data_IF_293299522842
#
_entry.id   IF_293299522842
#
_cell.length_a   1.000
_cell.length_b   1.000
_cell.length_c   1.000
_cell.angle_alpha   90.00
_cell.angle_beta   90.00
_cell.angle_gamma   90.00
#
_symmetry.space_group_name_H-M   'P 1'
#
loop_
_entity.id
_entity.type
_entity.pdbx_description
1 polymer ?
#
# COMPACT_ATOMS: atom_id res chain seq x y z
N UNK A 1 21.98 -5.69 -3.61
CA UNK A 1 21.73 -6.20 -2.45
C UNK A 1 20.94 -4.70 -1.92
N UNK A 2 19.93 -4.81 -1.05
CA UNK A 2 19.61 -3.39 -0.27
C UNK A 2 18.73 -2.57 -1.32
N UNK A 3 18.45 -2.79 -2.26
CA UNK A 3 17.69 -1.68 -3.44
C UNK A 3 16.67 -2.18 -4.09
N UNK A 4 15.70 -3.21 -3.37
CA UNK A 4 14.55 -3.53 -3.79
C UNK A 4 14.04 -3.96 -2.70
N UNK A 5 12.27 -3.48 -2.55
CA UNK A 5 11.16 -3.29 -1.77
C UNK A 5 10.18 -3.96 -2.79
N UNK A 6 9.41 -4.74 -1.63
CA UNK A 6 7.92 -5.26 -2.47
C UNK A 6 6.63 -4.29 -1.86
N UNK A 7 5.83 -4.13 -2.62
CA UNK A 7 4.79 -3.12 -1.89
C UNK A 7 3.41 -4.01 -1.85
N UNK A 8 2.81 -4.43 -0.48
CA UNK A 8 2.02 -5.14 -0.52
C UNK A 8 0.29 -4.27 -0.33
N UNK A 9 -0.08 -4.96 -1.35
CA UNK A 9 -1.88 -4.21 -1.47
C UNK A 9 -2.54 -5.33 -1.23
N UNK A 10 -3.58 -4.93 -0.85
CA UNK A 10 -4.84 -5.54 -0.65
C UNK A 10 -6.00 -6.16 -1.87
N UNK A 11 -5.64 -5.09 -2.87
CA UNK A 11 -6.83 -4.47 -3.78
C UNK A 11 -7.75 -3.77 -3.25
N UNK A 12 -8.26 -3.17 -4.23
CA UNK A 12 -9.56 -2.16 -3.90
C UNK A 12 -10.54 -1.84 -5.40
N UNK A 13 -10.10 -2.05 -6.40
CA UNK A 13 -10.83 -2.08 -7.47
C UNK A 13 -11.65 -2.78 -7.59
N UNK A 14 -12.85 -3.11 -7.53
CA UNK A 14 -13.91 -4.49 -7.77
C UNK A 14 -13.85 -4.62 -9.46
N UNK A 15 -13.82 -3.85 -10.16
CA UNK A 15 -14.13 -3.77 -11.50
C UNK A 15 -12.41 -4.81 -12.17
N UNK A 16 -11.36 -4.26 -11.66
CA UNK A 16 -9.95 -5.46 -12.18
C UNK A 16 -10.34 -7.23 -11.83
N UNK A 17 -11.00 -7.03 -10.62
CA UNK A 17 -11.45 -8.65 -10.37
C UNK A 17 -12.35 -9.15 -10.97
N UNK A 18 -13.79 -8.55 -10.95
CA UNK A 18 -14.72 -8.62 -12.42
C UNK A 18 -14.23 -9.07 -13.26
N UNK A 19 -13.45 -8.09 -14.18
CA UNK A 19 -12.66 -8.69 -15.88
C UNK A 19 -12.48 -10.21 -15.55
N UNK A 20 -11.42 -10.14 -14.65
CA UNK A 20 -11.35 -12.11 -14.54
C UNK A 20 -11.59 -12.59 -13.91
N UNK A 21 -13.05 -12.52 -13.61
CA UNK A 21 -14.17 -13.41 -12.72
C UNK A 21 -13.39 -13.83 -11.10
N UNK A 22 -12.53 -12.86 -10.86
CA UNK A 22 -12.38 -13.39 -9.50
C UNK A 22 -12.12 -12.38 -8.04
N UNK A 23 -13.73 -11.64 -8.34
CA UNK A 23 -14.23 -11.50 -6.91
C UNK A 23 -14.18 -12.01 -6.03
N UNK A 24 -13.79 -12.14 -4.60
CA UNK A 24 -14.03 -13.19 -3.38
C UNK A 24 -15.09 -12.68 -2.72
N UNK A 25 -15.75 -11.89 -3.52
CA UNK A 25 -17.25 -11.58 -2.36
C UNK A 25 -16.85 -10.34 -1.41
N UNK A 26 -18.02 -9.88 -0.66
CA UNK A 26 -17.51 -8.84 -0.02
C UNK A 26 -17.35 -9.06 1.47
N UNK A 27 -18.03 -10.35 1.62
CA UNK A 27 -17.30 -10.95 2.85
C UNK A 27 -16.17 -11.28 3.11
N UNK A 28 -15.19 -11.64 2.13
CA UNK A 28 -14.02 -11.94 2.04
C UNK A 28 -13.25 -10.84 1.75
N UNK A 29 -13.34 -9.45 1.18
CA UNK A 29 -13.02 -8.50 0.90
C UNK A 29 -13.01 -7.38 2.51
N UNK A 30 -13.59 -7.71 3.32
CA UNK A 30 -13.35 -7.08 4.61
C UNK A 30 -12.71 -8.20 6.00
N UNK A 31 -11.73 -9.43 5.29
CA UNK A 31 -11.06 -10.09 5.64
C UNK A 31 -9.81 -10.03 5.07
N UNK A 32 -9.50 -9.20 4.22
CA UNK A 32 -8.37 -8.71 3.15
C UNK A 32 -7.09 -8.58 4.04
N UNK A 33 -6.75 -8.31 5.07
CA UNK A 33 -6.11 -7.76 6.13
C UNK A 33 -5.19 -8.78 6.80
N UNK A 34 -6.72 -9.72 6.88
CA UNK A 34 -5.60 -11.15 7.68
C UNK A 34 -5.48 -12.15 6.52
N UNK A 35 -6.03 -12.13 5.65
CA UNK A 35 -5.38 -12.81 4.16
C UNK A 35 -3.94 -12.43 3.79
N UNK A 36 -4.19 -11.12 3.65
CA UNK A 36 -2.79 -10.49 3.42
C UNK A 36 -1.69 -10.70 4.62
N UNK A 37 -1.95 -10.70 5.81
CA UNK A 37 -1.03 -11.44 7.14
C UNK A 37 0.03 -12.46 7.28
N UNK A 38 -1.22 -13.14 6.74
CA UNK A 38 -0.40 -14.90 6.32
C UNK A 38 0.69 -14.86 4.98
N UNK A 39 -0.25 -13.58 3.99
CA UNK A 39 0.72 -13.59 3.00
C UNK A 39 2.14 -12.93 2.83
N UNK A 40 2.08 -12.17 3.66
CA UNK A 40 3.31 -11.37 3.91
C UNK A 40 4.04 -12.44 5.11
N UNK A 41 3.29 -12.67 6.12
CA UNK A 41 4.59 -13.64 7.07
C UNK A 41 5.27 -15.21 6.11
N UNK A 42 4.66 -15.74 4.93
CA UNK A 42 5.04 -16.69 4.02
C UNK A 42 6.40 -15.70 3.25
N UNK A 43 5.60 -14.61 2.71
CA UNK A 43 6.66 -13.67 2.00
C UNK A 43 7.80 -13.58 2.58
N UNK A 44 7.83 -12.81 3.89
CA UNK A 44 9.01 -12.98 5.21
C UNK A 44 9.85 -14.11 5.12
N UNK A 45 9.69 -15.43 5.55
CA UNK A 45 9.93 -16.21 5.90
C UNK A 45 11.17 -16.98 4.58
N UNK A 46 10.46 -17.01 3.05
CA UNK A 46 10.69 -17.20 1.93
C UNK A 46 11.96 -16.40 1.81
N UNK A 47 11.87 -14.88 2.05
CA UNK A 47 12.93 -14.10 1.49
C UNK A 47 14.12 -13.94 2.97
N UNK A 48 13.81 -14.53 3.76
CA UNK A 48 14.91 -14.46 5.02
C UNK A 48 15.33 -15.83 4.84
N UNK A 49 14.50 -17.17 4.60
CA UNK A 49 15.46 -18.27 4.66
C UNK A 49 15.54 -19.20 3.76
N UNK A 50 14.33 -18.68 2.76
CA UNK A 50 14.44 -18.99 1.64
C UNK A 50 13.14 -20.80 1.81
N UNK A 51 12.46 -20.65 2.77
CA UNK A 51 10.99 -21.81 2.89
C UNK A 51 10.39 -21.39 4.03
N UNK A 52 9.17 -21.75 3.45
CA UNK A 52 7.81 -21.95 4.02
C UNK A 52 7.26 -23.12 4.87
N UNK A 53 6.41 -23.65 5.55
CA UNK A 53 6.03 -24.54 5.72
C UNK A 53 4.49 -24.17 6.51
N UNK A 54 4.26 -22.95 6.65
CA UNK A 54 3.35 -21.89 7.17
C UNK A 54 2.18 -22.50 6.62
N UNK A 55 1.47 -22.61 7.96
CA UNK A 55 -0.25 -23.30 7.86
C UNK A 55 -1.26 -22.44 8.50
N UNK A 56 -2.24 -21.85 7.32
CA UNK A 56 -2.90 -20.55 7.94
C UNK A 56 -4.26 -20.93 7.73
N UNK A 57 -5.44 -19.93 7.75
CA UNK A 57 -6.85 -19.98 7.58
C UNK A 57 -6.72 -19.78 5.52
N UNK A 58 -5.95 -19.17 4.98
CA UNK A 58 -5.91 -18.69 3.70
C UNK A 58 -5.01 -19.00 2.77
N UNK A 59 -3.79 -19.83 3.39
CA UNK A 59 -2.63 -20.20 2.73
C UNK A 59 -2.10 -21.29 3.58
N UNK A 60 -1.58 -22.88 3.07
CA UNK A 60 -1.16 -23.92 3.12
C UNK A 60 0.34 -24.24 2.52
N UNK A 61 1.37 -24.40 3.27
CA UNK A 61 2.58 -24.07 2.15
C UNK A 61 2.87 -25.70 2.88
N UNK A 62 3.56 -26.22 2.21
CA UNK A 62 4.25 -27.75 2.16
C UNK A 62 5.45 -27.29 1.36
N UNK A 63 6.96 -27.73 2.30
CA UNK A 63 8.54 -27.94 1.83
C UNK A 63 8.35 -26.74 0.51
N UNK A 64 7.69 -25.72 1.04
CA UNK A 64 7.83 -24.24 -0.25
C UNK A 64 9.37 -23.54 0.05
N UNK A 65 9.65 -23.78 -1.73
CA UNK A 65 11.37 -23.29 -1.22
C UNK A 65 11.41 -22.47 -2.18
N UNK A 66 12.24 -20.98 -2.49
CA UNK A 66 12.54 -20.23 -3.38
C UNK A 66 14.43 -19.84 -3.14
N UNK A 67 15.15 -19.96 -4.12
CA UNK A 67 16.47 -20.07 -4.01
C UNK A 67 17.02 -19.71 -5.59
N UNK A 68 18.00 -18.30 -5.33
CA UNK A 68 18.12 -17.73 -3.94
C UNK A 68 17.27 -17.14 -3.42
N UNK A 69 17.65 -17.64 -1.54
CA UNK A 69 16.56 -16.33 -1.07
C UNK A 69 16.94 -15.11 -1.03
N UNK A 70 16.45 -14.32 -0.81
CA UNK A 70 17.07 -12.69 -0.75
C UNK A 70 16.45 -11.66 0.18
N UNK A 71 17.62 -12.07 1.25
CA UNK A 71 17.77 -11.57 2.50
C UNK A 71 17.82 -9.75 2.41
N UNK A 72 17.22 -9.28 3.53
CA UNK A 72 16.97 -7.35 3.35
C UNK A 72 15.60 -7.07 2.76
N UNK A 73 15.03 -7.75 2.12
CA UNK A 73 13.68 -7.39 1.38
C UNK A 73 13.05 -6.51 1.78
N UNK A 74 13.00 -5.61 1.96
CA UNK A 74 12.12 -4.56 2.51
C UNK A 74 10.29 -4.99 2.17
N UNK A 75 9.22 -5.08 2.72
CA UNK A 75 8.14 -5.00 2.54
C UNK A 75 7.32 -3.40 3.07
N UNK A 76 6.61 -2.87 2.16
CA UNK A 76 6.03 -1.61 2.11
C UNK A 76 4.58 -1.78 1.87
N UNK A 77 4.20 -0.88 2.30
CA UNK A 77 2.08 -1.01 2.35
C UNK A 77 1.63 0.24 2.33
N UNK A 78 0.76 0.83 1.39
CA UNK A 78 0.32 2.33 1.34
C UNK A 78 -1.01 2.00 2.23
N UNK A 79 -1.47 1.53 2.87
CA UNK A 79 -2.71 1.79 3.53
C UNK A 79 -2.83 2.82 4.54
N UNK A 80 -3.85 3.42 4.42
CA UNK A 80 -4.05 4.86 5.11
C UNK A 80 -5.42 4.47 5.97
N UNK A 81 -5.89 4.09 5.58
CA UNK A 81 -7.14 3.21 6.63
C UNK A 81 -6.35 2.67 8.28
N UNK A 82 -7.27 2.83 9.64
CA UNK A 82 -6.81 2.34 10.63
C UNK A 82 -6.70 1.16 10.75
N UNK A 83 -7.14 0.44 9.81
CA UNK A 83 -6.92 -1.62 9.63
C UNK A 83 -5.57 -1.32 8.36
N UNK A 84 -5.58 -0.22 7.89
CA UNK A 84 -4.18 -1.30 7.12
C UNK A 84 -3.02 -0.21 8.10
N UNK A 85 -2.92 1.00 8.27
CA UNK A 85 -1.81 1.27 9.67
C UNK A 85 -1.53 0.43 10.11
N UNK A 86 -2.45 -0.34 11.22
CA UNK A 86 -2.26 -1.80 11.58
C UNK A 86 -1.33 -3.10 11.49
N UNK A 87 -1.89 -2.82 10.54
CA UNK A 87 -1.22 -4.04 9.20
C UNK A 87 0.27 -3.87 8.78
N UNK A 88 0.24 -2.51 8.54
CA UNK A 88 1.56 -1.84 8.27
C UNK A 88 2.87 -2.08 9.29
N UNK A 89 1.91 -1.70 10.58
CA UNK A 89 2.89 -1.45 11.82
C UNK A 89 3.40 -2.98 12.02
N UNK A 90 2.56 -4.54 12.19
CA UNK A 90 2.70 -5.25 12.49
C UNK A 90 3.41 -6.18 11.03
N UNK A 91 3.71 -5.78 10.03
CA UNK A 91 3.94 -6.59 8.90
C UNK A 91 5.27 -6.03 8.18
N UNK A 92 4.66 -4.66 7.80
CA UNK A 92 5.95 -3.85 7.12
C UNK A 92 6.83 -2.84 7.69
N UNK A 93 7.85 -2.78 6.67
CA UNK A 93 9.15 -1.99 7.32
C UNK A 93 9.30 -0.46 7.00
N UNK A 94 8.51 -0.30 5.99
CA UNK A 94 7.89 0.87 5.76
C UNK A 94 6.29 1.42 4.86
N UNK A 95 5.45 2.54 5.31
CA UNK A 95 4.59 3.44 4.86
C UNK A 95 4.63 3.77 3.49
N UNK A 96 3.81 3.92 2.59
CA UNK A 96 3.17 5.15 1.94
C UNK A 96 3.08 6.21 2.67
N UNK A 97 3.37 7.34 2.77
CA UNK A 97 2.41 8.48 3.23
C UNK A 97 2.03 9.53 1.98
N UNK A 98 0.64 9.62 1.97
CA UNK A 98 -0.20 10.58 1.10
C UNK A 98 0.00 11.83 1.72
N UNK A 99 0.21 13.15 1.58
CA UNK A 99 -0.28 14.82 1.30
C UNK A 99 -1.22 14.94 0.84
N UNK A 100 -1.94 16.14 1.24
CA UNK A 100 -3.05 16.69 0.97
C UNK A 100 -2.50 18.65 0.33
N UNK A 101 -3.02 18.85 -0.17
CA UNK A 101 -2.88 20.25 -0.57
C UNK A 101 -1.81 20.30 -2.00
N UNK A 102 -1.46 21.45 -2.03
CA UNK A 102 -0.58 21.87 -3.28
C UNK A 102 0.52 22.99 -2.19
N UNK A 103 1.48 22.17 -2.49
CA UNK A 103 2.67 23.03 -1.69
C UNK A 103 2.62 23.35 -0.16
N UNK A 104 2.61 21.87 0.25
CA UNK A 104 2.23 21.67 1.32
C UNK A 104 3.10 20.72 1.80
N UNK A 105 3.83 20.93 2.55
CA UNK A 105 5.03 19.87 3.04
C UNK A 105 4.77 19.50 4.16
N UNK A 106 4.28 19.87 4.76
CA UNK A 106 3.85 19.24 6.38
C UNK A 106 2.27 18.27 6.15
N UNK A 107 1.98 18.00 5.22
CA UNK A 107 0.05 17.04 5.05
C UNK A 107 0.47 15.76 5.29
N UNK A 108 1.45 15.14 5.44
CA UNK A 108 1.77 13.96 5.35
C UNK A 108 1.32 13.83 6.89
N UNK A 109 1.85 14.80 8.06
CA UNK A 109 1.88 14.80 9.50
C UNK A 109 1.01 14.11 10.17
N UNK A 110 -0.50 14.08 10.03
CA UNK A 110 -1.45 13.35 10.24
C UNK A 110 -1.57 11.75 10.05
N UNK A 111 -0.99 11.35 8.79
CA UNK A 111 -1.24 10.19 8.53
C UNK A 111 0.10 9.46 9.82
N UNK A 112 1.51 9.99 9.23
CA UNK A 112 2.56 9.85 10.46
C UNK A 112 2.21 9.56 11.71
N UNK A 113 1.72 10.47 11.81
CA UNK A 113 1.08 10.33 13.99
C UNK A 113 0.41 9.28 13.86
N UNK A 114 -0.46 8.62 13.17
CA UNK A 114 -1.44 7.43 13.42
C UNK A 114 -0.82 6.29 13.17
N UNK A 115 0.49 6.40 12.33
CA UNK A 115 1.43 5.25 11.98
C UNK A 115 2.12 4.84 13.69
N UNK A 116 2.93 5.95 13.65
CA UNK A 116 3.01 6.27 14.91
C UNK A 116 2.68 4.89 15.95
N UNK A 117 1.50 6.04 16.32
CA UNK A 117 0.66 4.84 17.22
C UNK A 117 0.37 3.91 16.89
N UNK A 118 0.28 3.14 16.09
CA UNK A 118 -0.06 1.82 15.84
C UNK A 118 1.15 0.97 15.65
N UNK A 119 2.69 1.60 15.41
CA UNK A 119 3.65 0.80 15.72
C UNK A 119 4.44 1.09 16.85
N UNK A 120 3.72 1.36 17.88
CA UNK A 120 3.89 1.91 19.68
C UNK A 120 3.11 0.52 19.94
N UNK A 121 2.15 -0.15 19.42
CA UNK A 121 1.95 -1.07 19.71
C UNK A 121 2.04 -2.20 19.84
N UNK A 122 2.95 -2.45 18.26
CA UNK A 122 3.84 -3.62 18.30
C UNK A 122 5.67 -3.85 18.67
N UNK A 123 5.75 -2.58 19.08
CA UNK A 123 7.03 -2.43 19.28
C UNK A 123 7.96 -2.35 18.46
N UNK A 124 7.37 -2.28 17.04
CA UNK A 124 8.25 -2.06 15.90
C UNK A 124 8.76 -0.78 15.36
N UNK A 125 9.63 -0.55 14.97
CA UNK A 125 9.76 0.86 14.22
C UNK A 125 9.92 0.67 12.36
N UNK A 126 8.56 1.41 12.27
CA UNK A 126 8.05 1.69 10.64
C UNK A 126 7.99 3.00 10.49
N UNK A 127 9.26 2.77 9.52
CA UNK A 127 9.17 4.29 8.38
C UNK A 127 8.31 4.70 7.43
N UNK A 128 8.68 6.06 6.33
CA UNK A 128 7.58 6.59 5.90
C UNK A 128 8.01 7.09 4.55
N UNK A 129 7.69 6.26 3.55
CA UNK A 129 8.19 6.89 2.30
C UNK A 129 7.11 7.85 1.80
N UNK A 130 7.13 9.00 1.50
CA UNK A 130 6.28 10.51 1.39
C UNK A 130 5.94 9.90 -0.39
N UNK A 131 4.79 10.05 -0.77
CA UNK A 131 4.38 9.93 -2.23
C UNK A 131 3.92 11.54 -2.51
N UNK A 132 4.49 12.34 -3.10
CA UNK A 132 4.35 13.37 -3.89
C UNK A 132 4.40 13.75 -5.49
N UNK A 133 3.52 14.31 -6.00
CA UNK A 133 3.15 14.39 -7.43
C UNK A 133 3.80 16.21 -7.42
N UNK A 134 4.63 15.65 -8.13
CA UNK A 134 5.82 17.29 -8.44
C UNK A 134 5.70 17.50 -10.29
N UNK A 135 5.27 18.75 -10.15
CA UNK A 135 5.32 19.59 -11.43
C UNK A 135 6.35 20.57 -11.43
N UNK A 136 7.33 20.58 -12.20
CA UNK A 136 8.31 21.25 -12.00
C UNK A 136 8.31 22.09 -13.47
N UNK A 137 9.04 23.24 -13.46
CA UNK A 137 9.01 24.11 -14.24
C UNK A 137 10.63 25.21 -14.44
N UNK A 138 10.76 26.04 -15.24
CA UNK A 138 12.10 26.90 -14.69
C UNK A 138 11.83 27.80 -13.90
N UNK A 139 11.12 28.24 -13.60
CA UNK A 139 10.04 29.35 -12.67
C UNK A 139 8.20 28.88 -11.81
N UNK A 140 8.26 29.40 -10.67
CA UNK A 140 7.16 28.75 -9.39
C UNK A 140 5.95 29.19 -10.46
N UNK A 141 5.97 30.70 -11.12
CA UNK A 141 4.95 30.53 -12.08
C UNK A 141 4.29 29.81 -13.38
N UNK A 142 5.61 29.21 -13.97
CA UNK A 142 5.51 28.16 -15.13
C UNK A 142 5.34 26.94 -14.75
N UNK A 143 5.54 26.52 -13.52
CA UNK A 143 5.11 25.57 -12.71
C UNK A 143 3.44 25.75 -12.23
N UNK A 144 3.19 26.82 -11.88
CA UNK A 144 1.45 26.88 -11.44
C UNK A 144 0.97 26.86 -12.46
N UNK A 145 1.46 27.66 -13.51
CA UNK A 145 0.75 27.60 -15.08
C UNK A 145 0.34 25.99 -15.63
N UNK A 146 0.61 25.36 -15.46
CA UNK A 146 1.24 23.85 -15.26
C UNK A 146 -0.20 23.09 -14.93
N UNK A 147 0.02 23.41 -13.44
CA UNK A 147 -0.92 22.87 -12.58
C UNK A 147 -2.04 23.76 -12.74
N UNK A 148 -2.33 24.71 -13.24
CA UNK A 148 -3.68 25.12 -13.92
C UNK A 148 -3.96 24.42 -14.94
N UNK A 149 -3.33 24.43 -16.18
CA UNK A 149 -3.98 23.80 -17.41
C UNK A 149 -3.78 21.93 -17.28
N UNK A 150 -3.42 21.51 -16.52
CA UNK A 150 -4.22 19.81 -15.92
C UNK A 150 -5.25 20.08 -15.32
N UNK A 151 -5.38 21.13 -14.32
CA UNK A 151 -7.25 21.23 -13.49
C UNK A 151 -8.11 21.46 -14.48
N UNK A 152 -7.77 22.38 -15.64
CA UNK A 152 -8.82 22.77 -16.47
C UNK A 152 -9.06 21.93 -17.47
N UNK A 153 -7.72 20.86 -18.12
CA UNK A 153 -8.02 19.91 -18.58
C UNK A 153 -8.67 18.48 -17.78
N UNK A 154 -8.54 18.45 -16.60
CA UNK A 154 -9.58 17.10 -16.36
C UNK A 154 -10.96 16.69 -16.55
N UNK A 155 -10.68 15.46 -16.67
CA UNK A 155 -11.95 14.57 -17.51
C UNK A 155 -12.85 14.42 -16.49
N UNK A 156 -13.79 15.00 -16.01
CA UNK A 156 -14.44 14.93 -15.10
C UNK A 156 -15.14 13.50 -14.58
N UNK A 157 -15.78 13.13 -16.29
CA UNK A 157 -16.46 11.67 -16.05
C UNK A 157 -15.80 10.81 -16.24
N UNK A 158 -14.36 10.97 -16.44
CA UNK A 158 -13.27 9.81 -16.17
C UNK A 158 -12.93 9.14 -14.85
N UNK A 159 -12.78 10.88 -14.17
CA UNK A 159 -12.08 10.88 -12.62
C UNK A 159 -13.41 10.13 -11.68
N UNK A 160 -15.05 10.63 -12.05
CA UNK A 160 -15.55 9.79 -11.41
C UNK A 160 -16.29 8.42 -11.64
N UNK A 161 -15.57 7.97 -12.98
CA UNK A 161 -15.99 6.67 -13.49
C UNK A 161 -14.98 5.79 -12.64
N UNK A 162 -13.56 6.53 -12.75
CA UNK A 162 -12.21 5.58 -11.49
C UNK A 162 -13.07 5.69 -10.14
N UNK A 163 -13.63 6.57 -9.68
CA UNK A 163 -14.03 6.69 -8.07
C UNK A 163 -14.76 5.65 -7.52
N UNK A 164 -15.80 5.68 -9.08
CA UNK A 164 -16.74 4.28 -8.83
C UNK A 164 -16.66 2.87 -8.87
N UNK A 165 -14.96 2.89 -9.42
CA UNK A 165 -14.65 1.69 -9.47
C UNK A 165 -13.67 0.70 -7.76
N UNK A 166 -14.00 1.80 -6.88
CA UNK A 166 -13.73 1.00 -5.27
C UNK A 166 -14.35 -0.01 -4.82
N UNK A 167 -13.84 -0.58 -4.38
CA UNK A 167 -14.62 -1.72 -3.73
C UNK A 167 -15.80 -1.26 -2.79
N UNK A 168 -16.97 -2.08 -2.13
CA UNK A 168 -17.53 -1.53 -1.27
C UNK A 168 -16.63 -1.64 -0.18
N UNK A 169 -16.49 -0.04 1.02
CA UNK A 169 -15.69 0.15 2.24
C UNK A 169 -14.83 0.41 1.66
N UNK A 170 -13.58 0.30 0.51
CA UNK A 170 -12.45 1.36 0.44
C UNK A 170 -12.07 2.01 0.88
N UNK A 171 -12.72 2.76 1.11
CA UNK A 171 -12.60 3.87 1.83
C UNK A 171 -12.34 4.28 3.10
#
# INVERSE_FOLDING_TARGET
>A
PGRFGINLITGWQKAEYDQMNLWPGDAHYKDRYNMLGEYATILRELLDTGRSDFKGKYYQMEDCLVRPNATGVKLICAGSSDEGLAFTAQYADYAFALGKGVNTPTAFAPVNARLEAAAAKTGRKVGSYLLMMVIADETDEKAMAKWQLYRQGEDKDATKWLANQAAPNAN
#
